data_IF_328167253439
#
_entry.id   IF_328167253439
#
_cell.length_a   1.000
_cell.length_b   1.000
_cell.length_c   1.000
_cell.angle_alpha   90.00
_cell.angle_beta   90.00
_cell.angle_gamma   90.00
#
_symmetry.space_group_name_H-M   'P 1'
#
loop_
_entity.id
_entity.type
_entity.pdbx_description
1 polymer ?
#
# COMPACT_ATOMS: atom_id res chain seq x y z
N UNK A 1 2.01 -24.09 19.35
CA UNK A 1 1.27 -22.46 18.90
C UNK A 1 0.37 -22.70 17.42
N UNK A 2 -0.40 -23.28 17.10
CA UNK A 2 -0.05 -23.66 15.49
C UNK A 2 -1.59 -22.39 14.99
N UNK A 3 -1.18 -21.32 14.42
CA UNK A 3 -1.81 -20.21 13.99
C UNK A 3 -2.76 -21.16 12.53
N UNK A 4 -3.52 -21.90 12.65
CA UNK A 4 -4.60 -22.44 11.47
C UNK A 4 -5.47 -21.55 11.08
N UNK A 5 -4.53 -20.12 9.67
CA UNK A 5 -5.31 -19.39 9.31
C UNK A 5 -6.54 -20.31 8.57
N UNK A 6 -7.38 -19.91 8.46
CA UNK A 6 -8.73 -20.29 7.39
C UNK A 6 -8.39 -19.23 6.11
N UNK A 7 -8.18 -19.90 4.64
CA UNK A 7 -7.89 -19.07 3.75
C UNK A 7 -8.78 -17.75 3.57
N UNK A 8 -10.38 -18.02 3.97
CA UNK A 8 -11.23 -16.45 4.59
C UNK A 8 -10.41 -15.36 4.83
N UNK A 9 -9.74 -15.58 5.88
CA UNK A 9 -9.34 -14.83 6.93
C UNK A 9 -7.54 -13.86 5.97
N UNK A 10 -7.24 -14.92 6.00
CA UNK A 10 -5.56 -14.52 5.03
C UNK A 10 -6.17 -13.64 3.89
N UNK A 11 -7.35 -13.89 2.92
CA UNK A 11 -7.52 -13.07 1.91
C UNK A 11 -8.19 -12.25 2.10
N UNK A 12 -9.13 -11.92 3.64
CA UNK A 12 -9.32 -10.87 4.09
C UNK A 12 -8.78 -9.64 4.43
N UNK A 13 -7.12 -10.24 4.58
CA UNK A 13 -6.37 -9.18 5.21
C UNK A 13 -5.24 -9.40 3.91
N UNK A 14 -5.27 -9.55 3.12
CA UNK A 14 -4.41 -9.44 2.05
C UNK A 14 -5.54 -8.13 1.51
N UNK A 15 -6.97 -8.16 0.93
CA UNK A 15 -7.46 -7.48 0.41
C UNK A 15 -7.40 -6.07 1.47
N UNK A 16 -7.51 -5.90 2.78
CA UNK A 16 -7.57 -4.96 3.60
C UNK A 16 -6.23 -4.04 3.41
N UNK A 17 -4.95 -4.95 3.15
CA UNK A 17 -4.01 -4.18 3.10
C UNK A 17 -4.08 -3.80 1.96
N UNK A 18 -4.38 -4.27 0.25
CA UNK A 18 -4.43 -3.43 -0.54
C UNK A 18 -5.32 -1.95 -0.72
N UNK A 19 -6.38 -2.21 0.06
CA UNK A 19 -7.40 -0.89 0.19
C UNK A 19 -6.93 -0.17 1.08
N UNK A 20 -6.02 -0.06 2.17
CA UNK A 20 -5.60 0.90 2.46
C UNK A 20 -4.23 1.36 1.55
N UNK A 21 -3.47 1.02 1.17
CA UNK A 21 -2.31 0.91 0.27
C UNK A 21 -3.46 2.04 -0.70
N UNK A 22 -4.31 1.58 -1.51
CA UNK A 22 -4.52 2.15 -2.38
C UNK A 22 -5.26 3.81 -2.09
N UNK A 23 -6.04 3.23 -0.74
CA UNK A 23 -7.04 5.01 0.36
C UNK A 23 -6.13 6.34 0.41
N UNK A 24 -4.70 5.47 0.88
CA UNK A 24 -3.36 6.25 1.10
C UNK A 24 -2.63 7.04 -0.27
N UNK A 25 -2.74 6.55 -1.39
CA UNK A 25 -2.05 6.51 -1.93
C UNK A 25 -3.30 7.95 -3.01
N UNK A 26 -4.32 7.65 -2.73
CA UNK A 26 -5.85 8.83 -3.32
C UNK A 26 -5.62 9.69 -2.51
N UNK A 27 -4.93 9.78 -1.00
CA UNK A 27 -4.91 10.64 -0.34
C UNK A 27 -3.48 11.56 -0.90
N UNK A 28 -2.94 11.10 -1.03
CA UNK A 28 -1.28 11.78 -1.44
C UNK A 28 -1.65 12.28 -3.12
N UNK A 29 -2.50 11.78 -3.78
CA UNK A 29 -2.61 12.45 -5.00
C UNK A 29 -3.59 13.50 -4.99
N UNK A 30 -4.35 13.72 -3.62
CA UNK A 30 -5.48 14.81 -3.92
C UNK A 30 -4.35 16.04 -3.45
N UNK A 31 -3.23 16.22 -2.60
CA UNK A 31 -2.55 16.74 -1.96
C UNK A 31 -1.47 17.36 -2.45
N UNK A 32 -1.18 16.53 -3.32
CA UNK A 32 0.41 16.25 -3.88
C UNK A 32 0.65 17.30 -4.72
N UNK A 33 1.56 18.88 -4.41
CA UNK A 33 1.77 19.84 -5.20
C UNK A 33 2.92 19.84 -6.60
N UNK A 34 3.01 18.55 -6.60
CA UNK A 34 4.02 18.27 -7.64
C UNK A 34 4.06 16.48 -7.99
N UNK A 35 3.98 16.35 -9.11
CA UNK A 35 4.51 15.02 -9.61
C UNK A 35 5.84 14.46 -8.86
N UNK A 36 6.61 14.94 -8.59
CA UNK A 36 7.57 14.24 -8.33
C UNK A 36 7.85 14.07 -6.50
N UNK A 37 6.80 15.12 -5.97
CA UNK A 37 6.62 14.37 -4.53
C UNK A 37 5.60 13.32 -4.70
N UNK A 38 4.87 13.61 -5.25
CA UNK A 38 3.29 12.30 -5.40
C UNK A 38 4.34 11.48 -5.90
N UNK A 39 5.24 10.75 -6.69
CA UNK A 39 5.94 9.36 -7.31
C UNK A 39 7.11 9.22 -5.84
N UNK A 40 7.17 10.15 -5.35
CA UNK A 40 7.88 9.56 -3.94
C UNK A 40 6.96 9.46 -2.69
N UNK A 41 5.95 9.74 -2.53
CA UNK A 41 4.70 9.81 -1.64
C UNK A 41 4.06 8.08 -1.92
N UNK A 42 3.71 8.09 -3.23
CA UNK A 42 4.04 6.11 -3.86
C UNK A 42 4.77 5.74 -3.46
N UNK A 43 6.12 6.10 -4.11
CA UNK A 43 6.87 4.39 -3.28
C UNK A 43 6.96 4.21 -2.27
N UNK A 44 6.91 5.45 -1.22
CA UNK A 44 7.02 5.14 -0.22
C UNK A 44 5.89 4.40 0.32
N UNK A 45 4.58 4.84 0.33
CA UNK A 45 3.25 4.12 0.75
C UNK A 45 3.66 2.41 0.15
N UNK A 46 3.55 2.14 -1.42
CA UNK A 46 4.36 0.77 -1.56
C UNK A 46 4.97 -0.09 -0.86
N UNK A 47 6.09 0.62 -0.23
CA UNK A 47 6.84 -0.07 0.60
C UNK A 47 6.73 -0.57 2.03
N UNK A 48 5.73 0.61 2.64
CA UNK A 48 5.50 0.61 3.91
C UNK A 48 3.62 -0.07 3.90
N UNK A 49 3.21 -0.02 3.23
CA UNK A 49 1.90 -0.46 3.17
C UNK A 49 1.48 -1.56 2.11
N UNK A 50 2.17 -1.34 1.41
CA UNK A 50 1.84 -2.43 0.01
C UNK A 50 2.47 -4.15 -0.20
N UNK A 51 3.44 -3.73 1.46
CA UNK A 51 4.24 -4.84 1.38
C UNK A 51 5.22 -5.43 0.41
N UNK A 52 5.85 -4.25 -0.47
CA UNK A 52 6.65 -4.59 -1.44
C UNK A 52 7.93 -4.34 -1.10
N UNK A 53 9.31 -4.58 -1.24
CA UNK A 53 10.19 -4.67 -0.78
C UNK A 53 11.19 -3.62 -0.98
N UNK A 54 10.54 -3.47 -2.21
CA UNK A 54 11.05 -1.91 -2.90
C UNK A 54 10.12 -1.32 -4.21
N UNK A 55 9.52 0.11 -4.12
CA UNK A 55 9.20 0.38 -4.98
C UNK A 55 10.08 1.51 -5.70
N UNK A 56 9.73 1.93 -7.53
CA UNK A 56 10.37 3.11 -7.86
C UNK A 56 9.42 3.73 -9.02
N UNK A 57 9.41 5.03 -9.46
CA UNK A 57 8.48 5.50 -10.21
C UNK A 57 9.78 6.53 -11.28
N UNK A 58 9.71 6.25 -12.60
CA UNK A 58 10.73 6.98 -13.84
C UNK A 58 10.32 7.10 -14.41
#
# INVERSE_FOLDING_TARGET
MTTNGHPSTERLQQLNRMYRTISRCNRYMIRAEDEKTLAQDFCSVMVEEGGYRMAWVG
#
